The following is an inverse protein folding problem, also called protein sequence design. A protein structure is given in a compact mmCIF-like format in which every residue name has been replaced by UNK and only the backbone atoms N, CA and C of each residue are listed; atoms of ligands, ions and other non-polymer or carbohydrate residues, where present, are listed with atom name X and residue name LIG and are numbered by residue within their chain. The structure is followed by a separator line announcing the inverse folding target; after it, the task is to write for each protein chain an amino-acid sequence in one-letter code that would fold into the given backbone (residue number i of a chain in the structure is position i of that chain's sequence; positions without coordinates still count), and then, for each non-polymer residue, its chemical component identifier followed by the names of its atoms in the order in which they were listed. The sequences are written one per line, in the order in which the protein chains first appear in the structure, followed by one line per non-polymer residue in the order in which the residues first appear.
data_IF_380826765439
#
_entry.id   IF_380826765439
#
_cell.length_a   1.000
_cell.length_b   1.000
_cell.length_c   1.000
_cell.angle_alpha   90.00
_cell.angle_beta   90.00
_cell.angle_gamma   90.00
#
_symmetry.space_group_name_H-M   'P 1'
#
loop_
_entity.id
_entity.type
_entity.pdbx_description
1 polymer ?
#
# COMPACT_ATOMS: atom_id res chain seq x y z
N UNK A 1 14.64 -8.18 -18.36
CA UNK A 1 14.19 -7.84 -17.43
C UNK A 1 13.54 -6.55 -16.70
N UNK A 2 12.46 -6.90 -16.66
CA UNK A 2 11.72 -5.60 -16.20
C UNK A 2 11.85 -5.45 -14.46
N UNK A 3 12.86 -4.50 -14.02
CA UNK A 3 12.96 -3.98 -12.75
C UNK A 3 12.30 -3.02 -12.09
N UNK A 4 11.30 -3.28 -10.83
CA UNK A 4 10.89 -2.08 -10.10
C UNK A 4 12.27 -0.90 -10.22
N UNK A 5 11.36 0.24 -10.87
CA UNK A 5 11.86 1.50 -10.40
C UNK A 5 12.47 2.22 -9.33
N UNK A 6 12.90 3.13 -9.02
CA UNK A 6 13.04 3.59 -7.48
C UNK A 6 12.03 4.70 -6.91
N UNK A 7 11.48 4.40 -6.17
CA UNK A 7 10.94 4.94 -5.26
C UNK A 7 10.34 6.33 -5.17
N UNK A 8 9.52 6.73 -5.11
CA UNK A 8 8.66 8.43 -5.35
C UNK A 8 8.81 8.80 -3.68
N UNK A 9 9.28 9.31 -2.88
CA UNK A 9 9.46 9.17 -1.47
C UNK A 9 8.58 10.84 -1.61
N UNK A 10 7.49 10.83 -0.20
CA UNK A 10 7.11 11.67 -0.01
C UNK A 10 5.46 12.07 -0.68
N UNK A 11 5.08 10.57 -1.61
CA UNK A 11 3.85 10.94 -2.51
C UNK A 11 3.08 10.86 -1.59
N UNK A 12 2.16 11.41 -1.62
CA UNK A 12 0.45 11.45 -0.91
C UNK A 12 -0.64 10.38 -0.61
N UNK A 13 0.02 9.50 -1.31
CA UNK A 13 -0.60 8.01 -1.60
C UNK A 13 0.40 7.08 -0.87
N UNK A 14 1.59 7.35 -0.17
CA UNK A 14 2.41 6.10 0.70
C UNK A 14 3.50 5.87 0.05
N UNK A 15 4.42 4.64 0.42
CA UNK A 15 5.47 4.06 0.37
C UNK A 15 5.27 3.29 -1.13
N UNK A 16 4.30 3.32 -1.62
CA UNK A 16 4.61 1.90 -2.95
C UNK A 16 3.57 2.59 -3.92
N UNK A 17 4.41 3.56 -4.26
CA UNK A 17 4.51 4.85 -5.59
C UNK A 17 6.40 4.55 -5.97
N UNK A 18 6.19 4.35 -7.19
CA UNK A 18 7.18 4.00 -7.78
C UNK A 18 7.68 4.58 -9.70
N UNK A 19 8.56 4.87 -9.76
CA UNK A 19 8.82 6.05 -11.51
C UNK A 19 8.55 4.48 -12.46
N UNK A 20 8.47 3.10 -12.19
CA UNK A 20 8.19 2.42 -13.38
C UNK A 20 7.83 1.14 -12.91
N UNK A 21 6.94 0.08 -12.78
CA UNK A 21 6.81 -1.07 -12.20
C UNK A 21 6.89 -1.97 -13.76
N UNK A 22 7.23 -3.58 -13.08
CA UNK A 22 6.99 -4.39 -14.58
C UNK A 22 5.21 -4.40 -14.83
N UNK A 23 5.22 -4.65 -16.02
CA UNK A 23 3.99 -4.70 -16.54
C UNK A 23 3.11 -5.64 -15.43
N UNK A 24 3.51 -6.78 -15.04
CA UNK A 24 2.85 -7.78 -13.94
C UNK A 24 2.19 -7.08 -12.64
N UNK A 25 3.12 -6.60 -12.59
CA UNK A 25 2.96 -5.78 -11.03
C UNK A 25 2.13 -4.27 -10.97
N UNK A 26 2.36 -3.86 -12.17
CA UNK A 26 1.38 -2.78 -12.74
C UNK A 26 0.09 -3.24 -12.90
N UNK A 27 -0.32 -4.41 -13.84
CA UNK A 27 -1.75 -5.01 -13.44
C UNK A 27 -2.00 -5.33 -11.94
N UNK A 28 -1.64 -5.65 -11.23
CA UNK A 28 -1.54 -5.83 -9.70
C UNK A 28 -2.23 -4.98 -9.50
N UNK A 29 -1.33 -4.33 -9.31
CA UNK A 29 -1.23 -3.02 -8.33
C UNK A 29 -2.65 -2.24 -8.69
N UNK A 30 -2.93 -2.52 -10.18
CA UNK A 30 -3.85 -1.30 -10.34
C UNK A 30 -5.67 -2.45 -10.40
N UNK A 31 -5.21 -3.85 -9.91
CA UNK A 31 -6.53 -4.38 -9.88
C UNK A 31 -6.36 -4.44 -8.23
N UNK A 32 -5.69 -4.10 -7.48
CA UNK A 32 -6.28 -4.28 -6.16
C UNK A 32 -6.63 -2.54 -5.85
N UNK A 33 -6.23 -1.81 -6.81
CA UNK A 33 -6.89 0.12 -6.60
C UNK A 33 -8.19 -0.22 -6.67
N UNK A 34 -8.92 -1.13 -7.67
CA UNK A 34 -9.90 -1.54 -8.37
C UNK A 34 -10.64 -2.04 -7.61
N UNK A 35 -10.12 -2.55 -6.75
CA UNK A 35 -10.57 -4.03 -6.04
C UNK A 35 -10.59 -2.81 -4.30
N UNK A 36 -10.42 -2.25 -4.24
CA UNK A 36 -10.22 -1.31 -3.06
C UNK A 36 -11.27 0.17 -3.19
N UNK A 37 -11.43 0.17 -4.02
CA UNK A 37 -12.75 1.35 -5.04
C UNK A 37 -13.95 0.74 -5.17
N UNK A 38 -13.98 -0.98 -5.19
CA UNK A 38 -15.36 -1.21 -5.12
C UNK A 38 -15.46 -1.72 -3.81
N UNK A 39 -14.36 -2.51 -3.00
CA UNK A 39 -14.75 -2.92 -1.65
C UNK A 39 -14.51 -1.94 -0.59
N UNK A 40 -15.94 -0.87 -0.56
CA UNK A 40 -15.61 -0.29 1.16
C UNK A 40 -15.84 -0.83 2.03
N UNK A 41 -15.33 -1.99 2.49
CA UNK A 41 -15.48 -2.38 3.95
C UNK A 41 -15.74 -1.41 4.86
N UNK A 42 -16.05 -1.88 6.06
CA UNK A 42 -16.62 -0.64 7.46
C UNK A 42 -15.58 0.02 7.80
N UNK A 43 -15.42 1.04 7.37
CA UNK A 43 -14.01 2.13 7.94
C UNK A 43 -14.08 1.96 9.44
N UNK A 44 -13.15 2.03 9.96
CA UNK A 44 -12.58 2.47 11.25
C UNK A 44 -12.26 3.71 11.76
N UNK A 45 -12.49 4.51 12.97
CA UNK A 45 -11.50 5.43 13.24
C UNK A 45 -10.62 5.30 14.18
N UNK A 46 -9.66 5.16 13.75
CA UNK A 46 -7.77 5.11 13.64
C UNK A 46 -7.58 6.50 13.65
N UNK A 47 -6.88 7.10 15.11
CA UNK A 47 -6.18 8.66 15.02
C UNK A 47 -7.20 9.88 14.14
N UNK A 48 -8.31 9.55 14.69
CA UNK A 48 -9.31 10.69 14.27
C UNK A 48 -9.08 10.58 12.49
N UNK A 49 -8.97 9.42 11.92
CA UNK A 49 -8.99 8.93 10.19
C UNK A 49 -10.09 8.06 10.03
N UNK A 50 -10.84 8.15 8.97
CA UNK A 50 -11.18 6.52 8.34
C UNK A 50 -10.03 6.00 7.83
N UNK A 51 -10.10 5.13 8.23
CA UNK A 51 -8.70 3.90 7.53
C UNK A 51 -9.79 2.31 7.61
N UNK A 52 -9.69 1.76 6.91
CA UNK A 52 -9.43 0.14 6.13
C UNK A 52 -8.92 -0.37 6.07
N UNK A 53 -9.43 -1.23 6.98
CA UNK A 53 -8.09 -2.40 7.29
C UNK A 53 -8.51 -3.45 6.44
N UNK A 54 -6.98 -4.22 5.97
CA UNK A 54 -7.04 -5.30 5.54
C UNK A 54 -5.93 -6.03 5.59
N UNK A 55 -5.54 -7.49 5.16
CA UNK A 55 -4.52 -8.65 4.79
C UNK A 55 -3.32 -7.55 3.86
N UNK A 56 -2.45 -7.19 4.14
CA UNK A 56 -1.31 -6.92 2.36
C UNK A 56 -1.37 -8.02 1.70
N UNK A 57 -1.88 -7.37 0.01
CA UNK A 57 -2.14 -8.72 -0.55
C UNK A 57 -0.57 -8.65 -1.10
N UNK A 58 -0.34 -9.63 -1.83
CA UNK A 58 1.33 -10.60 -2.48
C UNK A 58 2.02 -9.28 -2.86
N UNK A 59 1.15 -8.72 -3.89
CA UNK A 59 1.79 -7.75 -4.63
C UNK A 59 2.31 -6.39 -3.45
N UNK A 60 1.72 -6.01 -2.56
CA UNK A 60 2.08 -4.92 -1.70
C UNK A 60 3.34 -5.28 -0.95
N UNK A 61 3.38 -7.31 -0.72
CA UNK A 61 4.45 -7.56 0.00
C UNK A 61 5.69 -7.51 -0.71
N UNK A 62 5.49 -8.25 -1.69
CA UNK A 62 6.64 -7.91 -3.02
C UNK A 62 7.37 -6.73 -3.08
N UNK A 63 6.60 -5.70 -3.23
CA UNK A 63 7.05 -4.42 -2.94
C UNK A 63 7.72 -3.52 -1.96
N UNK A 64 7.05 -3.99 -0.76
CA UNK A 64 7.56 -3.75 0.63
C UNK A 64 9.04 -4.44 0.58
N UNK A 65 8.90 -5.84 0.38
CA UNK A 65 10.46 -6.47 0.34
C UNK A 65 10.97 -5.60 -0.28
N UNK A 66 10.88 -4.99 -1.65
CA UNK A 66 11.89 -4.91 -2.68
C UNK A 66 12.27 -3.16 -1.80
N UNK A 67 11.31 -2.77 -1.29
CA UNK A 67 12.08 -1.40 -0.57
C UNK A 67 13.02 -1.90 0.63
N UNK A 68 13.55 -2.98 0.89
CA UNK A 68 14.15 -3.87 2.17
C UNK A 68 13.61 -3.63 3.67
N UNK A 69 12.38 -4.03 3.66
CA UNK A 69 11.66 -4.33 4.78
C UNK A 69 11.53 -5.57 5.25
N UNK A 70 11.80 -5.82 6.23
CA UNK A 70 11.44 -7.30 7.14
C UNK A 70 9.64 -7.31 6.85
N UNK A 71 9.03 -8.27 6.35
CA UNK A 71 7.69 -8.34 6.71
C UNK A 71 6.92 -9.83 8.08
N UNK A 72 6.30 -9.03 8.40
CA UNK A 72 5.35 -10.18 9.61
C UNK A 72 4.27 -10.62 8.60
N UNK A 73 4.22 -12.08 9.69
CA UNK A 73 3.50 -12.99 8.51
C UNK A 73 2.15 -12.80 8.58
N UNK A 74 1.69 -11.59 9.66
CA UNK A 74 0.50 -11.03 9.25
C UNK A 74 1.01 -9.83 9.74
N UNK A 75 0.84 -9.04 7.79
CA UNK A 75 0.99 -7.89 7.88
C UNK A 75 -0.20 -7.12 7.01
N UNK A 76 -0.62 -6.21 7.93
CA UNK A 76 -1.82 -5.09 7.82
C UNK A 76 -1.70 -3.80 7.02
N UNK A 77 -2.33 -3.97 5.99
CA UNK A 77 -2.38 -2.62 5.12
C UNK A 77 -3.43 -1.59 6.11
N UNK A 78 -3.16 -0.46 5.97
CA UNK A 78 -4.17 0.67 6.07
C UNK A 78 -4.26 1.93 4.84
N UNK A 79 -5.62 1.53 4.74
CA UNK A 79 -6.25 2.39 3.33
C UNK A 79 -6.98 3.43 4.09
N UNK A 80 -6.21 4.33 3.81
CA UNK A 80 -6.93 6.07 4.25
C UNK A 80 -7.29 6.88 2.85
N UNK A 81 -8.82 6.93 2.25
CA UNK A 81 -8.81 7.29 1.36
C UNK A 81 -8.73 9.68 2.02
N UNK A 82 -7.85 9.95 1.11
CA UNK A 82 -7.69 11.40 1.77
C UNK A 82 -9.20 12.07 0.61
N UNK A 83 -8.80 11.95 -0.57
CA UNK A 83 -10.01 11.99 -1.57
C UNK A 83 -10.68 11.11 -2.20
N UNK A 84 -12.14 11.68 -3.12
CA UNK A 84 -13.10 10.32 -3.14
C UNK A 84 -11.77 9.28 -4.46
N UNK A 85 -10.41 9.93 -4.78
CA UNK A 85 -10.01 8.71 -6.01
C UNK A 85 -8.34 8.87 -5.68
N UNK A 86 -8.00 9.63 -4.35
CA UNK A 86 -6.82 9.70 -3.59
C UNK A 86 -6.66 8.34 -2.43
N UNK A 87 -6.42 7.29 -2.51
CA UNK A 87 -6.00 6.69 -1.62
C UNK A 87 -4.40 6.65 -0.61
N UNK A 88 -4.45 6.52 0.18
CA UNK A 88 -3.09 6.32 0.84
C UNK A 88 -2.83 5.19 1.42
N UNK A 89 -1.95 4.57 1.16
CA UNK A 89 -1.53 3.39 1.65
C UNK A 89 -0.70 2.98 2.90
N UNK A 90 -0.74 2.78 4.24
CA UNK A 90 0.24 2.81 5.02
C UNK A 90 0.71 1.17 6.04
N UNK A 91 1.12 1.05 6.52
CA UNK A 91 2.17 0.15 7.19
C UNK A 91 2.62 -0.02 8.72
N UNK A 92 1.41 0.45 9.77
CA UNK A 92 2.21 0.85 10.85
C UNK A 92 3.00 -0.29 12.04
N UNK A 93 2.90 -1.28 11.01
CA UNK A 93 3.58 -2.24 11.93
C UNK A 93 5.43 -1.71 11.32
N UNK A 94 5.40 -1.44 10.28
CA UNK A 94 6.68 -1.09 9.44
C UNK A 94 7.15 -0.05 10.15
N UNK A 95 6.17 0.86 10.53
CA UNK A 95 6.34 2.06 10.59
C UNK A 95 7.13 2.47 12.38
N UNK A 96 6.53 1.15 12.64
CA UNK A 96 7.07 1.47 14.02
C UNK A 96 8.43 0.92 14.38
N UNK A 97 9.01 0.34 13.44
CA UNK A 97 10.52 -0.67 13.46
C UNK A 97 11.88 0.67 12.60
N UNK A 98 10.93 1.71 12.54
CA UNK A 98 12.00 3.09 11.75
C UNK A 98 12.55 3.60 12.97
N UNK A 99 12.09 3.12 14.22
CA UNK A 99 12.68 3.92 15.32
C UNK A 99 13.98 3.43 16.04
#
# INVERSE_FOLDING_TARGET
MTVIGPQVPNDPRGWLVFESLPPELQRAEDATQYHDFQRHGRPQRIDGKWVWVRPATATERELLEHLGFELPDELETHVEWKTETLRRRTWPALESEEQ
#
